data_IF_799728608181
#
_entry.id   IF_799728608181
#
_cell.length_a   1.000
_cell.length_b   1.000
_cell.length_c   1.000
_cell.angle_alpha   90.00
_cell.angle_beta   90.00
_cell.angle_gamma   90.00
#
_symmetry.space_group_name_H-M   'P 1'
#
loop_
_entity.id
_entity.type
_entity.pdbx_description
1 polymer ?
#
# COMPACT_ATOMS: atom_id res chain seq x y z
N UNK A 1 -14.09 18.84 37.72
CA UNK A 1 -13.73 17.55 38.11
C UNK A 1 -13.64 17.03 36.43
N UNK A 2 -11.95 16.67 36.14
CA UNK A 2 -11.96 15.93 34.48
C UNK A 2 -12.14 14.38 34.76
N UNK A 3 -12.62 13.40 34.07
CA UNK A 3 -12.99 12.23 34.64
C UNK A 3 -12.18 11.04 34.53
N UNK A 4 -12.22 10.38 34.93
CA UNK A 4 -10.55 9.72 35.16
C UNK A 4 -9.90 9.01 33.84
N UNK A 5 -8.94 8.69 33.63
CA UNK A 5 -8.38 8.01 32.66
C UNK A 5 -9.08 6.72 32.39
N UNK A 6 -9.00 5.99 30.95
CA UNK A 6 -9.67 4.59 30.77
C UNK A 6 -8.46 3.72 31.64
N UNK A 7 -9.19 2.57 32.45
CA UNK A 7 -8.21 1.34 32.54
C UNK A 7 -7.54 0.60 31.30
N UNK A 8 -6.81 -0.75 31.55
CA UNK A 8 -5.77 -1.43 31.00
C UNK A 8 -7.17 -2.03 30.06
N UNK A 9 -8.18 -2.53 30.10
CA UNK A 9 -8.89 -3.39 29.27
C UNK A 9 -9.46 -2.49 28.51
N UNK A 10 -10.09 -0.99 28.77
CA UNK A 10 -10.33 -0.14 27.78
C UNK A 10 -9.44 0.30 26.67
N UNK A 11 -7.79 0.55 26.84
CA UNK A 11 -7.33 0.42 25.70
C UNK A 11 -7.16 -0.90 25.08
N UNK A 12 -6.59 -2.20 25.78
CA UNK A 12 -6.97 -3.29 24.85
C UNK A 12 -7.92 -3.28 23.62
N UNK A 13 -9.47 -3.16 24.32
CA UNK A 13 -10.59 -2.67 23.77
C UNK A 13 -10.77 -1.89 22.51
N UNK A 14 -10.07 -0.97 22.28
CA UNK A 14 -9.76 0.11 21.95
C UNK A 14 -8.70 -0.01 20.74
N UNK A 15 -7.45 -1.28 21.12
CA UNK A 15 -6.84 -1.40 20.36
C UNK A 15 -8.07 -2.68 19.44
N UNK A 16 -8.47 -3.56 19.64
CA UNK A 16 -8.99 -4.87 19.69
C UNK A 16 -10.28 -4.70 18.32
N UNK A 17 -11.26 -3.45 18.57
CA UNK A 17 -12.17 -2.74 17.91
C UNK A 17 -11.92 -2.10 17.25
N UNK A 18 -10.66 -1.09 17.28
CA UNK A 18 -10.64 -0.27 16.10
C UNK A 18 -11.11 -0.26 15.12
N UNK A 19 -11.74 0.36 14.17
CA UNK A 19 -12.43 0.11 12.91
C UNK A 19 -11.15 0.56 11.64
N UNK A 20 -9.93 0.06 12.21
CA UNK A 20 -8.97 -0.10 11.44
C UNK A 20 -7.80 -1.00 11.79
N UNK A 21 -6.83 -1.10 11.01
CA UNK A 21 -5.66 -2.24 10.87
C UNK A 21 -5.50 -1.63 11.67
N UNK A 22 -4.99 -2.19 13.42
CA UNK A 22 -3.84 -1.44 14.13
C UNK A 22 -2.69 -2.89 14.33
N UNK A 23 -1.36 -2.27 13.94
CA UNK A 23 -0.64 -3.19 14.28
C UNK A 23 0.99 -2.64 15.02
N UNK A 24 1.37 -3.36 16.40
CA UNK A 24 2.74 -3.09 16.76
C UNK A 24 3.74 -3.75 16.31
N UNK A 25 5.05 -3.37 16.31
CA UNK A 25 6.16 -3.75 15.67
C UNK A 25 7.48 -3.33 16.40
N UNK A 26 8.32 -4.13 16.45
CA UNK A 26 10.11 -4.38 16.44
C UNK A 26 10.51 -4.82 15.18
N UNK A 27 11.54 -3.87 15.11
CA UNK A 27 12.73 -4.33 14.14
C UNK A 27 11.71 -4.26 12.73
N UNK A 28 10.77 -3.87 12.26
CA UNK A 28 9.77 -3.84 10.79
C UNK A 28 9.19 -5.47 11.70
N UNK A 29 9.24 -5.99 12.30
CA UNK A 29 8.17 -7.40 12.50
C UNK A 29 6.98 -6.93 13.32
N UNK A 30 5.98 -7.83 12.84
CA UNK A 30 4.55 -7.42 14.01
C UNK A 30 4.86 -8.40 15.19
N UNK A 31 5.07 -7.58 16.16
CA UNK A 31 4.69 -8.23 18.22
C UNK A 31 3.18 -8.46 18.38
N UNK A 32 2.35 -7.47 17.49
CA UNK A 32 0.65 -7.55 17.71
C UNK A 32 -0.10 -6.85 16.39
N UNK A 33 -1.45 -7.25 16.30
CA UNK A 33 -2.25 -7.09 15.44
C UNK A 33 -3.28 -6.84 15.77
N UNK A 34 -4.72 -6.25 15.33
CA UNK A 34 -5.86 -6.46 15.83
C UNK A 34 -6.97 -7.21 14.57
N UNK A 35 -8.18 -7.62 14.95
CA UNK A 35 -9.24 -8.04 14.49
C UNK A 35 -9.17 -7.44 12.86
N UNK A 36 -9.28 -6.22 13.14
CA UNK A 36 -9.13 -5.77 11.24
C UNK A 36 -7.98 -5.69 10.35
N UNK A 37 -6.87 -5.97 11.40
CA UNK A 37 -5.96 -5.76 10.41
C UNK A 37 -5.97 -7.55 10.09
N UNK A 38 -6.21 -8.32 10.31
CA UNK A 38 -6.54 -9.68 10.05
C UNK A 38 -7.59 -10.09 8.90
N UNK A 39 -8.49 -9.10 9.34
CA UNK A 39 -9.82 -9.63 8.26
C UNK A 39 -9.15 -8.59 7.15
N UNK A 40 -8.22 -7.66 7.10
CA UNK A 40 -8.03 -6.35 6.12
C UNK A 40 -7.15 -7.72 4.87
N UNK A 41 -6.13 -8.13 6.12
CA UNK A 41 -4.94 -8.70 5.09
C UNK A 41 -5.25 -9.99 4.72
N UNK A 42 -6.08 -10.51 5.18
CA UNK A 42 -7.11 -12.07 5.18
C UNK A 42 -6.18 -13.23 5.69
N UNK A 43 -5.77 -13.04 6.85
CA UNK A 43 -4.81 -13.83 7.92
C UNK A 43 -5.04 -13.97 9.05
N UNK A 44 -4.90 -14.93 9.75
CA UNK A 44 -5.12 -15.35 11.47
C UNK A 44 -4.06 -14.49 11.93
N UNK A 45 -4.36 -13.95 12.99
CA UNK A 45 -3.42 -12.97 14.05
C UNK A 45 -2.23 -13.88 14.67
N UNK A 46 -2.29 -15.67 13.98
CA UNK A 46 -1.03 -16.54 14.19
C UNK A 46 -0.26 -16.39 12.85
N UNK A 47 -0.54 -16.26 11.82
CA UNK A 47 0.10 -15.79 10.93
C UNK A 47 0.51 -14.59 10.40
N UNK A 48 0.15 -13.77 11.14
CA UNK A 48 0.60 -12.34 10.99
C UNK A 48 1.42 -12.07 12.26
N UNK A 49 1.56 -12.37 13.75
CA UNK A 49 2.40 -12.05 14.94
C UNK A 49 3.94 -13.23 14.41
N UNK A 50 4.92 -12.05 14.43
CA UNK A 50 6.07 -12.85 14.11
C UNK A 50 6.69 -12.83 12.91
N UNK A 51 6.06 -12.14 12.00
CA UNK A 51 6.28 -12.11 10.76
C UNK A 51 6.94 -10.62 10.23
N UNK A 52 7.63 -10.37 9.43
CA UNK A 52 7.99 -8.73 8.80
C UNK A 52 7.18 -8.77 8.28
N UNK A 53 6.52 -6.56 8.43
CA UNK A 53 5.79 -6.24 7.65
C UNK A 53 6.05 -6.50 5.64
N UNK A 54 6.77 -7.35 5.67
CA UNK A 54 7.38 -7.72 4.30
C UNK A 54 6.45 -8.17 3.59
N UNK A 55 5.95 -9.36 4.06
CA UNK A 55 4.80 -9.96 3.99
C UNK A 55 3.21 -9.55 3.49
N UNK A 56 2.90 -8.40 3.87
CA UNK A 56 2.32 -7.25 3.29
C UNK A 56 2.52 -6.50 2.12
N UNK A 57 3.46 -6.65 1.93
CA UNK A 57 4.29 -5.84 0.24
C UNK A 57 3.80 -6.64 -0.80
N UNK A 58 3.46 -6.07 -2.23
CA UNK A 58 3.53 -6.98 -3.32
C UNK A 58 5.10 -7.77 -3.79
N UNK A 59 6.35 -7.19 -3.50
CA UNK A 59 7.68 -7.25 -3.69
C UNK A 59 8.52 -7.52 -2.33
N UNK A 60 9.79 -7.58 -2.37
CA UNK A 60 10.33 -7.58 -1.60
C UNK A 60 11.38 -6.06 -1.75
N UNK A 61 11.67 -5.34 -2.90
CA UNK A 61 12.02 -4.76 -3.61
C UNK A 61 11.06 -3.57 -3.07
N UNK A 62 9.87 -3.16 -2.83
CA UNK A 62 8.99 -2.25 -2.68
C UNK A 62 9.23 -2.14 -0.89
N UNK A 63 9.10 -3.30 -0.55
CA UNK A 63 9.18 -3.34 1.17
C UNK A 63 10.65 -2.35 1.64
N UNK A 64 11.89 -2.54 1.10
CA UNK A 64 12.94 -1.95 1.09
C UNK A 64 13.17 -0.51 0.52
N UNK A 65 12.42 -0.18 -0.58
CA UNK A 65 12.58 1.34 -1.34
C UNK A 65 12.04 2.13 -0.04
N UNK A 66 10.75 1.45 0.27
CA UNK A 66 9.70 2.43 1.07
C UNK A 66 10.17 2.52 2.36
N UNK A 67 11.03 1.59 3.02
CA UNK A 67 11.83 1.39 4.48
C UNK A 67 12.77 2.42 3.95
N UNK A 68 13.48 2.99 3.51
CA UNK A 68 14.43 3.72 3.05
C UNK A 68 14.02 4.71 2.83
N UNK A 69 12.85 5.23 2.25
CA UNK A 69 12.11 6.46 1.97
C UNK A 69 11.44 7.09 3.58
N UNK A 70 10.92 6.19 4.12
CA UNK A 70 10.60 6.60 5.37
C UNK A 70 11.13 6.88 6.70
N UNK A 71 12.36 6.18 6.73
CA UNK A 71 13.39 6.17 7.53
C UNK A 71 12.99 7.73 8.09
N UNK A 72 13.75 8.69 6.88
CA UNK A 72 14.10 9.76 7.33
C UNK A 72 13.12 11.12 7.71
N UNK A 73 11.53 10.56 7.31
CA UNK A 73 10.77 11.33 7.79
C UNK A 73 10.29 10.85 9.25
N UNK A 74 10.32 9.56 9.52
CA UNK A 74 9.96 9.43 10.58
C UNK A 74 11.14 9.87 11.72
N UNK A 75 12.27 9.74 11.49
CA UNK A 75 13.22 10.75 12.65
C UNK A 75 13.08 12.58 12.45
N UNK A 76 12.69 13.07 11.27
CA UNK A 76 12.55 14.31 11.57
C UNK A 76 11.22 14.63 11.89
N UNK A 77 10.42 13.81 12.34
CA UNK A 77 8.80 13.89 12.31
C UNK A 77 8.49 13.29 13.60
N UNK A 78 8.35 12.02 13.98
CA UNK A 78 8.24 10.44 14.66
C UNK A 78 6.98 10.05 13.72
N UNK A 79 6.34 10.59 13.17
CA UNK A 79 5.42 10.32 12.44
C UNK A 79 5.05 10.24 10.89
N UNK A 80 4.37 9.61 10.33
CA UNK A 80 4.06 9.11 9.11
C UNK A 80 3.07 8.81 8.20
N UNK A 81 2.66 9.08 6.97
CA UNK A 81 1.72 8.77 6.23
C UNK A 81 1.69 8.64 4.72
N UNK A 82 1.40 7.93 4.42
CA UNK A 82 0.49 7.60 2.99
C UNK A 82 -0.34 6.87 2.38
N UNK A 83 -0.44 6.74 0.74
CA UNK A 83 -1.55 5.92 0.33
C UNK A 83 -0.23 4.83 -0.30
N UNK A 84 -0.25 3.31 -0.25
CA UNK A 84 0.47 2.62 -1.34
C UNK A 84 -0.33 1.31 -0.95
N UNK A 85 -0.14 0.57 -2.20
CA UNK A 85 -0.16 -0.63 -2.82
C UNK A 85 0.30 -1.36 -1.98
N UNK A 86 -1.00 -2.33 -1.42
CA UNK A 86 -0.79 -3.24 -0.08
C UNK A 86 -1.22 -4.96 -0.89
N UNK A 87 -0.53 -6.12 -0.30
CA UNK A 87 -1.31 -7.31 -0.38
C UNK A 87 -1.78 -8.74 0.56
N UNK A 88 -2.99 -8.96 -0.06
CA UNK A 88 -3.29 -9.71 0.67
C UNK A 88 -2.49 -11.03 1.13
N UNK A 89 -2.02 -11.19 2.49
CA UNK A 89 -1.23 -12.57 2.49
C UNK A 89 -2.24 -14.17 2.49
N UNK A 90 -3.49 -13.79 2.77
CA UNK A 90 -4.50 -15.01 2.92
C UNK A 90 -5.97 -15.23 2.54
N UNK A 91 -6.61 -16.29 2.30
CA UNK A 91 -8.18 -16.38 2.67
C UNK A 91 -8.30 -16.27 1.23
N UNK A 92 -9.61 -16.00 0.76
CA UNK A 92 -10.61 -16.02 -0.56
C UNK A 92 -9.32 -15.05 -1.55
N UNK A 93 -8.97 -13.74 -0.80
CA UNK A 93 -8.41 -12.48 -1.51
C UNK A 93 -6.99 -12.77 -1.49
N UNK A 94 -6.13 -13.85 -1.42
CA UNK A 94 -4.43 -14.29 -0.82
C UNK A 94 -3.52 -13.92 -2.32
N UNK A 95 -2.88 -12.84 -2.07
CA UNK A 95 -1.89 -12.58 -3.44
C UNK A 95 -2.94 -11.11 -4.28
N UNK A 96 -4.22 -10.87 -3.80
CA UNK A 96 -4.44 -9.54 -4.16
C UNK A 96 -3.81 -8.58 -3.91
N UNK A 97 -3.76 -7.44 -4.64
CA UNK A 97 -3.10 -6.29 -4.56
C UNK A 97 -4.39 -4.95 -3.94
N UNK A 98 -4.18 -4.39 -2.96
CA UNK A 98 -5.30 -3.61 -2.72
C UNK A 98 -4.28 -2.37 -2.28
N UNK A 99 -4.78 -0.67 -2.77
CA UNK A 99 -4.81 0.42 -2.04
C UNK A 99 -5.02 0.47 -0.44
N UNK A 100 -3.64 1.07 0.12
CA UNK A 100 -3.89 0.77 1.77
C UNK A 100 -3.50 2.65 2.40
N UNK A 101 -4.12 2.66 2.74
CA UNK A 101 -3.66 4.44 3.76
C UNK A 101 -3.04 3.71 4.94
N UNK A 102 -1.77 3.88 4.72
CA UNK A 102 -1.02 3.84 5.87
C UNK A 102 -0.27 4.67 6.53
N UNK A 103 -0.78 4.51 8.04
CA UNK A 103 0.22 5.76 9.21
C UNK A 103 0.70 5.23 10.27
N UNK A 104 1.82 5.81 10.62
CA UNK A 104 2.63 5.09 11.64
C UNK A 104 3.43 6.11 12.33
N UNK A 105 3.72 5.64 13.97
CA UNK A 105 4.33 6.67 14.24
C UNK A 105 5.74 5.62 14.89
N UNK A 106 7.02 6.60 15.34
CA UNK A 106 8.53 5.20 16.02
C UNK A 106 7.90 5.77 17.53
N UNK A 107 8.34 4.73 17.98
CA UNK A 107 8.56 5.35 19.51
C UNK A 107 10.14 5.56 19.80
N UNK A 108 10.76 5.56 19.25
CA UNK A 108 12.10 5.55 19.27
C UNK A 108 12.50 6.73 17.91
N UNK A 109 12.76 8.06 17.64
CA UNK A 109 12.48 9.10 16.62
C UNK A 109 14.56 8.45 16.08
N UNK A 110 15.65 8.05 16.95
CA UNK A 110 16.89 7.62 16.31
C UNK A 110 16.97 6.24 15.91
N UNK A 111 15.91 5.70 16.02
CA UNK A 111 15.89 4.27 15.61
C UNK A 111 14.11 4.42 14.86
N UNK A 112 13.68 4.38 14.18
CA UNK A 112 12.49 4.64 13.15
C UNK A 112 11.98 3.33 13.20
N UNK A 113 12.81 2.02 12.53
CA UNK A 113 12.49 0.88 12.67
C UNK A 113 12.39 -0.38 13.79
N UNK A 114 12.87 0.16 14.99
CA UNK A 114 12.60 -0.48 16.30
C UNK A 114 12.18 -0.84 16.85
N UNK A 115 10.78 0.35 16.96
CA UNK A 115 10.08 0.21 17.31
C UNK A 115 8.52 0.96 16.77
N UNK A 116 7.57 0.58 16.51
CA UNK A 116 6.55 1.60 16.05
C UNK A 116 4.92 0.98 16.31
N UNK A 117 3.73 1.46 16.20
CA UNK A 117 2.53 1.77 15.99
C UNK A 117 1.87 2.36 14.46
N UNK A 118 1.18 1.20 14.10
CA UNK A 118 0.93 1.36 12.69
C UNK A 118 -0.55 0.97 12.27
N UNK A 119 -1.39 1.96 11.26
CA UNK A 119 -2.67 1.69 11.39
C UNK A 119 -2.36 1.59 9.64
N UNK A 120 -3.83 0.81 9.27
CA UNK A 120 -3.75 0.61 7.91
C UNK A 120 -5.56 0.50 7.52
N UNK A 121 -5.72 1.23 6.89
CA UNK A 121 -7.34 1.21 6.37
C UNK A 121 -7.17 1.11 4.81
N UNK A 122 -8.27 0.10 4.33
CA UNK A 122 -8.19 -0.09 2.79
C UNK A 122 -9.07 0.74 2.29
N UNK A 123 -8.53 1.89 1.84
CA UNK A 123 -8.96 2.60 0.58
C UNK A 123 -9.43 2.32 -0.62
N UNK A 124 -9.33 0.95 -1.08
CA UNK A 124 -9.90 0.44 -2.00
C UNK A 124 -11.30 0.89 -2.83
N UNK A 125 -12.15 1.15 -1.77
CA UNK A 125 -13.67 1.52 -2.37
C UNK A 125 -13.66 2.93 -2.53
N UNK A 126 -12.71 4.18 -1.97
CA UNK A 126 -12.14 5.45 -2.17
C UNK A 126 -11.83 5.22 -3.96
N UNK A 127 -10.68 4.24 -3.75
CA UNK A 127 -9.92 3.94 -4.97
C UNK A 127 -9.47 2.84 -5.52
N UNK A 128 -10.34 2.24 -5.99
CA UNK A 128 -10.43 1.14 -6.48
C UNK A 128 -8.99 0.71 -7.64
N UNK A 129 -8.23 -0.05 -6.84
CA UNK A 129 -7.25 -0.63 -8.12
C UNK A 129 -7.39 -0.92 -9.25
N UNK A 130 -7.48 -0.09 -10.14
CA UNK A 130 -8.09 -0.15 -11.57
C UNK A 130 -7.35 -0.94 -12.19
N UNK A 131 -8.22 -1.90 -12.28
CA UNK A 131 -7.57 -3.08 -13.18
C UNK A 131 -6.26 -3.54 -12.80
N UNK A 132 -5.87 -4.46 -11.66
CA UNK A 132 -4.18 -5.06 -11.89
C UNK A 132 -3.59 -4.79 -12.80
N UNK A 133 -2.67 -3.75 -13.25
CA UNK A 133 -1.96 -3.77 -14.19
C UNK A 133 -0.95 -4.81 -13.83
N UNK A 134 -0.64 -5.36 -15.54
CA UNK A 134 0.94 -6.31 -15.44
C UNK A 134 1.89 -4.96 -15.16
N UNK A 135 3.14 -6.08 -14.96
CA UNK A 135 4.17 -5.12 -14.26
C UNK A 135 4.59 -4.34 -15.91
N UNK A 136 4.36 -4.79 -17.02
CA UNK A 136 4.45 -4.03 -18.55
C UNK A 136 2.97 -2.74 -18.65
N UNK A 137 2.34 -2.94 -18.38
CA UNK A 137 1.33 -2.53 -18.22
C UNK A 137 1.53 -0.95 -17.38
N UNK A 138 1.91 -1.51 -15.87
CA UNK A 138 2.42 -0.26 -15.12
C UNK A 138 3.86 0.96 -15.96
N UNK A 139 4.13 0.15 -16.50
CA UNK A 139 5.25 0.77 -17.09
C UNK A 139 4.69 1.43 -18.08
N UNK A 140 3.87 1.18 -19.19
CA UNK A 140 3.95 2.00 -19.83
C UNK A 140 2.52 3.23 -19.71
N UNK A 141 1.59 2.67 -18.58
CA UNK A 141 0.89 3.62 -17.85
C UNK A 141 1.79 4.70 -16.95
N UNK A 142 2.70 4.87 -16.47
CA UNK A 142 3.43 5.45 -16.45
C UNK A 142 3.56 6.40 -17.66
N UNK A 143 4.71 6.08 -18.12
CA UNK A 143 4.88 6.69 -19.73
C UNK A 143 3.31 7.11 -20.33
N UNK A 144 2.70 6.79 -20.21
CA UNK A 144 1.47 7.63 -20.59
C UNK A 144 1.19 8.66 -19.84
N UNK A 145 0.87 8.68 -18.63
CA UNK A 145 0.48 9.85 -17.81
C UNK A 145 1.45 11.21 -17.88
N UNK A 146 3.01 10.85 -18.00
CA UNK A 146 3.84 11.83 -18.45
C UNK A 146 3.94 12.57 -19.70
N UNK A 147 2.73 12.16 -20.35
CA UNK A 147 2.38 12.69 -21.82
C UNK A 147 3.34 11.94 -22.92
N UNK A 148 4.17 10.81 -22.37
CA UNK A 148 5.03 10.50 -23.80
C UNK A 148 4.14 9.76 -25.02
N UNK A 149 4.65 10.06 -26.39
CA UNK A 149 4.28 9.14 -27.14
C UNK A 149 4.80 8.02 -27.61
N UNK A 150 3.75 6.73 -27.98
CA UNK A 150 4.47 5.67 -28.22
C UNK A 150 5.81 5.55 -28.42
N UNK A 151 6.10 5.88 -29.91
CA UNK A 151 7.55 6.28 -29.81
C UNK A 151 8.46 6.15 -28.97
N UNK A 152 8.44 7.83 -28.26
CA UNK A 152 9.00 7.74 -26.80
C UNK A 152 8.59 6.74 -25.76
N UNK A 153 7.81 6.52 -25.71
CA UNK A 153 7.61 4.89 -24.21
C UNK A 153 8.04 3.64 -24.95
N UNK A 154 8.44 3.59 -25.84
CA UNK A 154 9.10 2.72 -26.73
C UNK A 154 10.43 2.51 -26.60
N UNK A 155 11.22 3.61 -27.02
CA UNK A 155 12.83 3.86 -26.88
C UNK A 155 12.40 3.66 -25.02
N UNK A 156 12.03 4.58 -24.36
CA UNK A 156 12.41 4.08 -23.34
C UNK A 156 12.30 3.06 -22.47
N UNK A 157 11.54 2.22 -23.07
CA UNK A 157 11.40 0.60 -22.75
C UNK A 157 11.97 -0.28 -22.86
N UNK A 158 12.91 0.08 -24.31
CA UNK A 158 13.18 -0.97 -25.11
C UNK A 158 12.57 -1.93 -26.13
N UNK A 159 11.51 -1.77 -26.27
CA UNK A 159 9.74 -1.72 -27.05
C UNK A 159 9.86 -1.50 -28.23
N UNK A 160 9.13 -2.27 -28.82
CA UNK A 160 8.51 -1.44 -30.50
C UNK A 160 7.40 -0.53 -30.00
N UNK A 161 7.01 0.56 -31.09
CA UNK A 161 6.31 1.36 -30.48
C UNK A 161 5.10 0.49 -31.10
N UNK A 162 5.01 -0.06 -31.90
CA UNK A 162 3.27 -0.89 -31.76
C UNK A 162 3.06 -1.95 -30.91
N UNK A 163 4.10 -2.55 -30.32
CA UNK A 163 4.07 -2.85 -28.49
C UNK A 163 3.47 -1.94 -27.28
N UNK A 164 3.81 -0.49 -27.68
CA UNK A 164 3.20 -0.14 -26.42
C UNK A 164 1.96 -0.08 -27.14
N UNK A 165 1.50 0.44 -28.32
CA UNK A 165 -0.23 0.77 -28.51
C UNK A 165 -0.78 -0.22 -28.21
N UNK A 166 -0.36 -1.83 -28.36
CA UNK A 166 -0.80 -3.17 -27.87
C UNK A 166 -1.19 -2.71 -26.34
N UNK A 167 -0.38 -2.38 -25.56
CA UNK A 167 -0.59 -2.23 -23.80
C UNK A 167 -1.02 -1.11 -23.78
N UNK A 168 -1.25 0.38 -24.28
CA UNK A 168 -2.25 1.35 -24.44
C UNK A 168 -3.69 0.79 -25.14
N UNK A 169 -3.85 -0.25 -25.53
CA UNK A 169 -5.36 -0.39 -26.41
C UNK A 169 -5.34 -1.79 -25.05
N UNK A 170 -4.96 -2.18 -24.33
CA UNK A 170 -4.99 -3.42 -23.31
C UNK A 170 -5.47 -2.12 -22.00
N UNK A 171 -4.58 -0.97 -21.66
CA UNK A 171 -4.84 -0.47 -20.12
C UNK A 171 -6.11 0.52 -20.59
N UNK A 172 -6.36 1.17 -21.76
CA UNK A 172 -7.72 1.70 -22.28
C UNK A 172 -9.24 0.44 -22.23
N UNK A 173 -9.10 -1.13 -22.71
CA UNK A 173 -10.03 -1.47 -22.34
C UNK A 173 -10.62 -2.23 -20.79
N UNK A 174 -9.13 -2.11 -19.60
CA UNK A 174 -8.80 -2.10 -18.52
C UNK A 174 -9.46 -1.08 -17.38
N UNK A 175 -9.51 0.00 -18.20
CA UNK A 175 -10.28 1.46 -17.49
C UNK A 175 -11.71 1.71 -18.22
N UNK A 176 -11.87 1.06 -19.18
CA UNK A 176 -13.21 1.23 -19.70
C UNK A 176 -13.01 2.81 -20.66
N UNK A 177 -12.10 3.14 -21.48
CA UNK A 177 -11.74 4.54 -21.65
C UNK A 177 -11.66 4.46 -23.10
N UNK A 178 -12.26 5.46 -23.57
CA UNK A 178 -12.38 5.55 -25.28
C UNK A 178 -11.35 6.39 -25.66
N UNK A 179 -10.64 7.08 -25.15
CA UNK A 179 -9.36 8.00 -25.41
C UNK A 179 -8.06 7.46 -24.29
N UNK A 180 -6.66 8.28 -25.03
CA UNK A 180 -5.71 8.31 -24.30
C UNK A 180 -6.07 9.11 -23.20
N UNK A 181 -6.81 10.45 -23.52
CA UNK A 181 -7.09 11.21 -22.73
C UNK A 181 -7.72 11.01 -21.34
N UNK A 182 -8.96 10.33 -21.48
CA UNK A 182 -9.45 9.59 -20.58
C UNK A 182 -9.12 8.21 -19.99
N UNK A 183 -8.22 7.51 -20.85
CA UNK A 183 -7.03 6.45 -19.79
C UNK A 183 -6.07 7.21 -18.90
N UNK A 184 -5.75 9.03 -19.21
CA UNK A 184 -5.23 9.23 -18.44
C UNK A 184 -5.53 10.00 -17.49
N UNK A 185 -6.79 10.45 -17.40
CA UNK A 185 -7.96 10.92 -16.48
C UNK A 185 -8.24 10.14 -15.47
N UNK A 186 -8.63 8.81 -16.14
CA UNK A 186 -8.94 7.61 -15.03
C UNK A 186 -7.50 6.91 -14.47
N UNK A 187 -6.43 6.96 -15.09
CA UNK A 187 -5.19 6.85 -13.88
C UNK A 187 -5.17 7.74 -13.06
N UNK A 188 -5.35 8.89 -13.65
CA UNK A 188 -4.81 9.96 -12.05
C UNK A 188 -6.02 10.44 -10.66
N UNK A 189 -7.27 10.05 -11.56
CA UNK A 189 -8.95 9.99 -11.12
C UNK A 189 -8.55 8.34 -10.12
N UNK A 190 -7.27 7.88 -9.73
CA UNK A 190 -7.26 6.68 -9.56
C UNK A 190 -7.70 6.51 -8.09
#
# INVERSE_FOLDING_TARGET
MSPPLPDTDAYRLAFELAPVGLALSRHRIMVDCNQAMCEMFGASREELVGQSFRILYPSADEFERIGERIAPILNAHGHYSDERIMRRVGGRLAGQTFWCHVSGRALDRTDPHAAGIWSFEDVSARRPVTAALTAREREVAALVMKGLTAKQAAKALGISPRTVEIYRARLMRKFHAASTVELVQKLLLG
#
